data_IF_973626264577
#
_entry.id   IF_973626264577
#
_cell.length_a   1.000
_cell.length_b   1.000
_cell.length_c   1.000
_cell.angle_alpha   90.00
_cell.angle_beta   90.00
_cell.angle_gamma   90.00
#
_symmetry.space_group_name_H-M   'P 1'
#
loop_
_entity.id
_entity.type
_entity.pdbx_description
1 polymer ?
#
# COMPACT_ATOMS: atom_id res chain seq x y z
N UNK A 1 -0.85 -18.44 0.89
CA UNK A 1 -0.89 -17.15 1.70
C UNK A 1 0.06 -16.56 1.36
N UNK A 2 0.15 -15.16 0.72
CA UNK A 2 1.32 -14.45 0.94
C UNK A 2 1.66 -13.74 1.49
N UNK A 3 3.12 -13.89 2.80
CA UNK A 3 3.59 -13.79 3.88
C UNK A 3 3.44 -12.16 3.57
N UNK A 4 3.02 -11.67 5.24
CA UNK A 4 3.23 -9.96 5.25
C UNK A 4 4.42 -9.27 4.40
N UNK A 5 5.35 -10.11 4.93
CA UNK A 5 7.26 -9.15 4.57
C UNK A 5 6.94 -9.18 2.71
N UNK A 6 6.16 -10.04 2.01
CA UNK A 6 6.13 -10.36 0.57
C UNK A 6 5.32 -8.87 0.65
N UNK A 7 4.31 -8.86 1.11
CA UNK A 7 3.30 -7.67 0.59
C UNK A 7 3.87 -6.10 0.93
N UNK A 8 4.27 -6.36 1.96
CA UNK A 8 5.17 -4.95 2.48
C UNK A 8 6.38 -4.44 1.44
N UNK A 9 7.17 -5.52 0.90
CA UNK A 9 7.91 -5.25 -0.42
C UNK A 9 7.54 -5.08 -1.52
N UNK A 10 6.32 -5.24 -1.81
CA UNK A 10 5.86 -5.05 -2.78
C UNK A 10 5.35 -3.47 -2.57
N UNK A 11 4.38 -3.45 -1.67
CA UNK A 11 3.77 -2.07 -1.18
C UNK A 11 4.96 -1.12 -1.38
N UNK A 12 5.72 -1.19 -0.95
CA UNK A 12 7.28 -0.08 -0.74
C UNK A 12 7.96 -0.27 -1.92
N UNK A 13 7.74 -1.26 -3.11
CA UNK A 13 8.36 -1.30 -4.34
C UNK A 13 7.40 0.19 -5.05
N UNK A 14 6.31 -0.25 -4.89
CA UNK A 14 5.00 0.49 -5.76
C UNK A 14 4.80 2.09 -5.47
N UNK A 15 5.10 1.97 -3.76
CA UNK A 15 5.29 3.55 -3.07
C UNK A 15 7.02 4.54 -3.48
N UNK A 16 7.43 3.58 -3.87
CA UNK A 16 8.93 4.08 -3.79
C UNK A 16 8.64 4.54 -5.63
N UNK A 17 8.27 3.86 -6.66
CA UNK A 17 7.66 4.20 -8.35
C UNK A 17 7.17 5.48 -8.33
N UNK A 18 5.93 5.39 -7.39
CA UNK A 18 5.10 6.35 -7.48
C UNK A 18 5.29 7.81 -6.97
N UNK A 19 6.49 7.42 -5.63
CA UNK A 19 6.88 8.87 -4.71
C UNK A 19 7.84 9.49 -5.41
N UNK A 20 9.19 8.76 -6.15
CA UNK A 20 10.01 8.62 -6.84
C UNK A 20 11.04 8.67 -5.14
N UNK A 21 10.60 8.36 -4.36
CA UNK A 21 11.19 7.88 -2.65
C UNK A 21 12.26 6.42 -3.02
N UNK A 22 13.63 6.27 -2.43
CA UNK A 22 14.17 5.18 -2.78
C UNK A 22 13.05 4.38 -1.75
N UNK A 23 13.25 2.61 -2.39
CA UNK A 23 12.38 2.15 -1.15
C UNK A 23 12.82 1.57 -0.02
N UNK A 24 14.16 2.32 0.34
CA UNK A 24 15.23 1.62 1.23
C UNK A 24 15.03 3.22 2.41
N UNK A 25 14.64 3.93 1.79
CA UNK A 25 14.17 5.28 2.24
C UNK A 25 12.50 5.58 2.81
N UNK A 26 11.71 4.78 2.61
CA UNK A 26 10.73 3.78 2.61
C UNK A 26 10.23 3.73 4.25
N UNK A 27 10.09 3.86 5.03
CA UNK A 27 9.96 2.70 6.23
C UNK A 27 8.15 2.50 6.47
N UNK A 28 7.99 1.30 6.86
CA UNK A 28 6.29 0.77 7.14
C UNK A 28 5.55 1.53 7.90
N UNK A 29 5.97 2.34 8.69
CA UNK A 29 5.97 3.07 9.84
C UNK A 29 5.89 4.78 9.23
N UNK A 30 6.26 5.41 8.29
CA UNK A 30 6.16 6.36 7.86
C UNK A 30 4.70 7.05 7.21
N UNK A 31 4.62 8.28 7.37
CA UNK A 31 3.42 8.53 7.32
C UNK A 31 3.36 8.97 5.66
N UNK A 32 2.77 8.30 4.44
CA UNK A 32 2.89 8.33 3.20
C UNK A 32 2.05 9.86 2.93
N UNK A 33 0.70 10.39 3.72
CA UNK A 33 0.46 11.61 3.36
C UNK A 33 1.31 12.63 3.93
N UNK A 34 1.50 12.61 4.88
CA UNK A 34 2.33 13.52 5.67
C UNK A 34 3.91 14.11 4.45
N UNK A 35 4.38 13.07 3.45
CA UNK A 35 5.64 13.38 2.81
C UNK A 35 5.44 14.29 1.66
N UNK A 36 6.48 15.29 1.57
CA UNK A 36 6.49 16.19 0.73
C UNK A 36 6.33 15.31 -0.47
N UNK A 37 6.02 15.60 -1.38
CA UNK A 37 5.83 15.11 -3.16
C UNK A 37 4.57 13.79 -3.16
N UNK A 38 4.01 13.63 -2.03
CA UNK A 38 2.99 12.69 -2.00
C UNK A 38 1.69 13.16 -2.17
N UNK A 39 0.97 13.58 -3.20
CA UNK A 39 -0.51 13.47 -3.38
C UNK A 39 -1.73 12.98 -3.49
N UNK A 40 -2.99 13.07 -3.30
CA UNK A 40 -4.33 11.67 -3.31
C UNK A 40 -3.86 11.07 -4.49
N UNK A 41 -4.01 11.85 -5.46
CA UNK A 41 -3.33 10.64 -6.95
C UNK A 41 -2.45 10.01 -6.83
N UNK A 42 -1.05 10.52 -6.02
CA UNK A 42 -0.30 9.18 -5.90
C UNK A 42 -0.33 8.16 -5.41
N UNK A 43 -1.17 8.40 -4.00
CA UNK A 43 -1.63 7.04 -3.47
C UNK A 43 -2.94 6.13 -3.58
N UNK A 44 -4.13 6.51 -4.70
CA UNK A 44 -4.84 6.02 -5.33
C UNK A 44 -4.16 5.42 -6.65
N UNK A 45 -3.25 5.82 -7.69
CA UNK A 45 -2.33 5.43 -8.11
C UNK A 45 -1.72 3.63 -7.44
N UNK A 46 -0.90 4.07 -6.44
CA UNK A 46 -0.41 3.16 -5.82
C UNK A 46 -1.42 1.79 -5.08
N UNK A 47 -2.23 2.25 -4.77
CA UNK A 47 -3.72 1.96 -4.42
C UNK A 47 -4.07 0.72 -5.77
N UNK A 48 -4.44 0.95 -6.51
CA UNK A 48 -4.87 0.86 -8.37
C UNK A 48 -4.37 -0.33 -8.36
N UNK A 49 -2.77 0.17 -7.92
CA UNK A 49 -1.65 -1.16 -8.57
C UNK A 49 -1.48 -1.86 -7.48
N UNK A 50 -1.93 -1.79 -6.32
CA UNK A 50 -1.59 -3.16 -5.49
C UNK A 50 -2.69 -3.87 -5.55
N UNK A 51 -4.14 -3.16 -5.93
CA UNK A 51 -5.30 -3.86 -5.93
C UNK A 51 -4.54 -4.98 -7.65
N UNK A 52 -4.28 -4.07 -8.26
CA UNK A 52 -4.58 -4.99 -9.60
C UNK A 52 -3.07 -6.11 -9.06
N UNK A 53 -2.29 -6.06 -8.61
CA UNK A 53 -1.26 -7.42 -8.38
C UNK A 53 -1.56 -7.96 -7.43
N UNK A 54 -2.38 -7.81 -6.54
CA UNK A 54 -3.23 -9.40 -5.89
C UNK A 54 -4.55 -9.33 -6.21
N UNK A 55 -5.20 -8.99 -7.47
CA UNK A 55 -6.05 -9.21 -7.53
C UNK A 55 -7.58 -9.19 -6.51
N UNK A 56 -7.65 -8.15 -5.81
CA UNK A 56 -8.09 -7.87 -4.80
C UNK A 56 -8.93 -6.26 -5.13
N UNK A 57 -9.96 -6.25 -4.20
CA UNK A 57 -10.49 -4.91 -3.77
C UNK A 57 -10.89 -4.77 -3.02
N UNK A 58 -10.52 -2.95 -2.70
CA UNK A 58 -9.84 -2.52 -1.12
C UNK A 58 -10.96 -1.77 -1.17
N UNK A 59 -11.60 -1.65 -0.09
CA UNK A 59 -13.09 -1.00 0.72
C UNK A 59 -12.46 0.83 0.67
N UNK A 60 -13.21 1.44 -0.27
CA UNK A 60 -13.12 2.75 0.26
C UNK A 60 -12.54 3.72 1.38
N UNK A 61 -13.18 3.27 2.13
CA UNK A 61 -13.19 3.71 4.04
C UNK A 61 -11.78 3.06 4.16
N UNK A 62 -11.28 1.95 4.15
CA UNK A 62 -10.31 1.65 4.17
C UNK A 62 -8.93 2.11 3.62
N UNK A 63 -9.38 2.89 2.46
CA UNK A 63 -8.23 2.88 1.51
C UNK A 63 -8.37 4.72 1.55
N UNK A 64 -8.65 5.26 2.21
CA UNK A 64 -9.27 6.56 2.80
C UNK A 64 -8.67 6.47 4.58
N UNK A 65 -8.56 5.42 5.04
CA UNK A 65 -8.24 5.24 6.49
C UNK A 65 -6.13 5.29 6.40
N UNK A 66 -5.93 4.87 5.00
CA UNK A 66 -4.04 4.47 4.69
C UNK A 66 -3.35 6.01 4.76
N UNK A 67 -2.65 5.82 6.08
CA UNK A 67 -1.78 7.07 6.30
C UNK A 67 -0.12 6.01 6.08
N UNK A 68 0.10 4.95 5.98
CA UNK A 68 1.60 3.98 6.47
C UNK A 68 1.29 3.06 5.52
N UNK A 69 2.33 2.50 4.90
CA UNK A 69 2.99 1.31 4.44
C UNK A 69 1.96 0.17 5.10
N UNK A 70 2.23 0.24 7.05
CA UNK A 70 1.80 -0.78 7.61
C UNK A 70 0.66 -0.75 7.52
N UNK A 71 -0.50 0.19 7.26
CA UNK A 71 -1.95 0.42 6.85
C UNK A 71 -2.25 -0.44 6.36
N UNK A 72 -1.61 -0.40 4.71
CA UNK A 72 -1.71 -0.58 4.08
C UNK A 72 -1.42 -2.00 3.43
N UNK A 73 -0.41 -2.60 4.33
CA UNK A 73 -0.24 -4.25 4.49
C UNK A 73 -1.13 -4.64 5.35
N UNK A 74 -1.94 -3.99 6.49
CA UNK A 74 -2.97 -4.96 6.96
C UNK A 74 -4.15 -4.88 6.13
N UNK A 75 -4.21 -3.92 5.40
CA UNK A 75 -5.92 -3.85 4.99
C UNK A 75 -5.72 -4.61 3.38
N UNK A 76 -4.27 -4.96 2.80
CA UNK A 76 -4.46 -5.74 1.52
C UNK A 76 -4.12 -7.67 2.13
N UNK A 77 -3.81 -7.63 3.63
CA UNK A 77 -3.43 -8.93 4.27
C UNK A 77 -5.37 -9.74 4.26
N UNK A 78 -6.01 -8.23 4.96
CA UNK A 78 -7.36 -8.45 5.34
C UNK A 78 -8.10 -9.14 4.01
N UNK A 79 -8.15 -7.99 2.96
CA UNK A 79 -8.46 -8.46 1.79
C UNK A 79 -8.30 -9.52 1.16
N UNK A 80 -7.39 -9.74 1.05
CA UNK A 80 -6.24 -11.18 0.71
C UNK A 80 -7.00 -12.46 1.17
N UNK A 81 -7.48 -12.41 2.57
CA UNK A 81 -8.16 -13.21 3.79
C UNK A 81 -9.54 -13.48 3.56
N UNK A 82 -10.37 -12.70 3.21
CA UNK A 82 -11.65 -12.31 2.44
C UNK A 82 -12.03 -13.20 1.32
N UNK A 83 -10.74 -13.10 0.48
CA UNK A 83 -10.99 -13.20 -0.90
C UNK A 83 -10.71 -14.99 -0.98
N UNK A 84 -9.70 -15.20 0.22
CA UNK A 84 -9.75 -17.23 0.40
C UNK A 84 -10.55 -17.37 1.11
N UNK A 85 -11.58 -16.68 1.93
CA UNK A 85 -12.63 -17.42 2.50
C UNK A 85 -13.90 -17.78 2.12
#
# INVERSE_FOLDING_TARGET
>A
MTAPADILTTVTAIAAAETGIAATDLRPDLDLRGMAGVDSVRVLRMVAKIEKTYDIELEDEDVFGLSTLHDVVAVVEHALREAAA
#
